data_IF_556877745505
#
_entry.id   IF_556877745505
#
_cell.length_a   1.000
_cell.length_b   1.000
_cell.length_c   1.000
_cell.angle_alpha   90.00
_cell.angle_beta   90.00
_cell.angle_gamma   90.00
#
_symmetry.space_group_name_H-M   'P 1'
#
loop_
_entity.id
_entity.type
_entity.pdbx_description
1 polymer ?
#
# COMPACT_ATOMS: atom_id res chain seq x y z
N UNK A 1 -70.03 -52.85 51.13
CA UNK A 1 -69.30 -53.47 50.75
C UNK A 1 -67.82 -52.39 50.58
N UNK A 2 -67.03 -51.67 51.36
CA UNK A 2 -65.93 -51.47 51.01
C UNK A 2 -65.62 -49.73 49.84
N UNK A 3 -65.03 -49.18 50.26
CA UNK A 3 -64.15 -48.10 49.49
C UNK A 3 -62.98 -48.46 49.40
N UNK A 4 -61.77 -47.94 48.71
CA UNK A 4 -61.38 -46.46 48.41
C UNK A 4 -60.57 -45.74 47.44
N UNK A 5 -60.61 -44.76 47.33
CA UNK A 5 -59.60 -43.76 46.86
C UNK A 5 -59.07 -43.80 45.43
N UNK A 6 -58.88 -42.72 44.33
CA UNK A 6 -57.92 -41.59 44.08
C UNK A 6 -56.90 -42.90 43.01
N UNK A 7 -56.19 -41.51 42.19
CA UNK A 7 -56.58 -39.83 41.56
C UNK A 7 -55.86 -39.69 40.55
N UNK A 8 -56.07 -38.46 39.86
CA UNK A 8 -55.46 -38.01 38.80
C UNK A 8 -55.15 -38.12 37.36
N UNK A 9 -55.26 -37.41 36.46
CA UNK A 9 -55.05 -36.19 35.98
C UNK A 9 -54.78 -36.02 34.06
N UNK A 10 -55.97 -35.33 33.62
CA UNK A 10 -55.68 -34.00 33.50
C UNK A 10 -54.37 -33.45 32.42
N UNK A 11 -55.13 -33.13 31.55
CA UNK A 11 -54.77 -32.79 30.16
C UNK A 11 -54.02 -31.21 30.59
N UNK A 12 -52.85 -31.58 30.36
CA UNK A 12 -51.85 -29.82 30.23
C UNK A 12 -50.63 -30.44 29.54
N UNK A 13 -50.26 -29.83 28.44
CA UNK A 13 -50.50 -28.85 27.75
C UNK A 13 -49.70 -27.55 28.30
N UNK A 14 -48.12 -27.65 28.93
CA UNK A 14 -47.76 -26.42 29.25
C UNK A 14 -46.32 -26.42 29.61
N UNK A 15 -45.76 -25.57 28.22
CA UNK A 15 -44.53 -24.56 28.97
C UNK A 15 -43.81 -25.17 29.02
N UNK A 16 -42.79 -25.90 28.77
CA UNK A 16 -41.53 -25.95 28.90
C UNK A 16 -40.62 -24.91 28.32
N UNK A 17 -41.50 -23.81 27.84
CA UNK A 17 -40.72 -22.36 27.79
C UNK A 17 -40.71 -21.31 28.70
N UNK A 18 -39.99 -20.48 29.45
CA UNK A 18 -40.20 -19.50 30.32
C UNK A 18 -40.09 -20.16 32.01
N UNK A 19 -38.49 -20.90 31.82
CA UNK A 19 -38.14 -20.57 33.35
C UNK A 19 -37.22 -19.78 33.44
N UNK A 20 -37.17 -18.61 33.98
CA UNK A 20 -36.43 -17.61 33.47
C UNK A 20 -34.82 -17.93 34.39
N UNK A 21 -35.03 -18.59 35.53
CA UNK A 21 -33.62 -18.92 35.85
C UNK A 21 -33.36 -20.34 35.68
N UNK A 22 -33.94 -21.11 34.62
CA UNK A 22 -33.11 -22.42 34.05
C UNK A 22 -31.63 -22.25 33.48
N UNK A 23 -30.61 -22.48 34.60
CA UNK A 23 -28.87 -22.61 33.96
C UNK A 23 -29.13 -23.41 32.79
N UNK A 24 -28.83 -23.17 31.75
CA UNK A 24 -28.26 -24.45 30.63
C UNK A 24 -27.52 -25.34 31.10
N UNK A 25 -28.04 -26.77 31.07
CA UNK A 25 -26.87 -27.83 31.22
C UNK A 25 -25.69 -27.31 30.27
N UNK A 26 -24.22 -28.04 30.31
CA UNK A 26 -23.13 -28.33 29.42
C UNK A 26 -23.97 -28.34 27.91
N UNK A 27 -24.50 -29.70 27.89
CA UNK A 27 -24.79 -30.19 27.06
C UNK A 27 -25.94 -29.11 25.82
N UNK A 28 -26.61 -28.57 26.56
CA UNK A 28 -27.39 -26.92 25.93
C UNK A 28 -26.05 -26.44 25.79
N UNK A 29 -25.59 -25.75 26.04
CA UNK A 29 -24.09 -25.09 25.80
C UNK A 29 -23.70 -25.32 24.59
N UNK A 30 -23.21 -26.90 24.75
CA UNK A 30 -22.27 -27.36 23.87
C UNK A 30 -23.20 -27.19 22.48
N UNK A 31 -24.18 -27.66 22.57
CA UNK A 31 -25.25 -27.72 21.09
C UNK A 31 -25.70 -26.65 20.48
N UNK A 32 -25.50 -25.34 21.57
CA UNK A 32 -25.67 -24.08 21.16
C UNK A 32 -24.84 -23.76 19.99
N UNK A 33 -23.39 -23.46 21.00
CA UNK A 33 -22.26 -23.29 20.48
C UNK A 33 -21.90 -24.31 19.15
N UNK A 34 -21.87 -25.51 18.91
CA UNK A 34 -21.91 -25.61 17.44
C UNK A 34 -23.16 -25.26 16.79
N UNK A 35 -24.08 -25.34 17.03
CA UNK A 35 -25.11 -24.65 16.18
C UNK A 35 -24.58 -23.24 15.44
N UNK A 36 -23.86 -22.19 16.48
CA UNK A 36 -23.28 -21.03 16.09
C UNK A 36 -22.26 -20.77 14.85
N UNK A 37 -21.61 -22.24 15.54
CA UNK A 37 -20.07 -22.34 14.14
C UNK A 37 -20.99 -23.21 12.91
N UNK A 38 -21.77 -23.67 13.14
CA UNK A 38 -22.43 -24.28 11.77
C UNK A 38 -22.65 -23.19 11.02
N UNK A 39 -23.92 -22.62 11.80
CA UNK A 39 -24.51 -21.34 10.82
C UNK A 39 -23.17 -20.07 10.97
N UNK A 40 -22.57 -20.07 11.06
CA UNK A 40 -21.38 -19.28 10.60
C UNK A 40 -20.32 -19.74 9.69
N UNK A 41 -20.29 -21.32 9.84
CA UNK A 41 -19.58 -21.89 8.47
C UNK A 41 -20.65 -21.77 7.46
N UNK A 42 -21.97 -22.01 6.72
CA UNK A 42 -23.08 -21.88 6.30
C UNK A 42 -23.28 -20.59 5.70
N UNK A 43 -23.01 -19.44 6.55
CA UNK A 43 -23.00 -17.90 6.22
C UNK A 43 -21.59 -17.77 5.35
N UNK A 44 -20.39 -17.96 5.87
CA UNK A 44 -18.99 -18.29 5.00
C UNK A 44 -19.38 -18.75 3.69
N UNK A 45 -19.54 -20.35 3.57
CA UNK A 45 -20.03 -20.99 2.25
C UNK A 45 -20.68 -20.62 1.69
N UNK A 46 -21.75 -19.93 1.73
CA UNK A 46 -22.56 -19.30 1.18
C UNK A 46 -22.51 -17.84 0.22
N UNK A 47 -21.47 -17.25 1.35
CA UNK A 47 -20.84 -15.73 0.88
C UNK A 47 -19.68 -16.31 -0.53
N UNK A 48 -19.14 -17.52 -0.15
CA UNK A 48 -18.08 -18.13 -1.34
C UNK A 48 -19.21 -18.72 -2.31
N UNK A 49 -20.10 -19.02 -2.43
CA UNK A 49 -20.96 -19.13 -3.23
C UNK A 49 -21.49 -18.37 -3.85
N UNK A 50 -22.09 -17.23 -3.82
CA UNK A 50 -22.38 -16.22 -3.72
C UNK A 50 -21.74 -14.88 -3.35
N UNK A 51 -20.47 -14.17 -4.11
CA UNK A 51 -20.00 -13.08 -3.90
C UNK A 51 -21.38 -11.85 -3.68
N UNK A 52 -21.21 -11.08 -2.58
CA UNK A 52 -22.20 -10.05 -2.30
C UNK A 52 -21.92 -8.92 -3.88
N UNK A 53 -22.45 -8.81 -4.67
CA UNK A 53 -22.37 -7.61 -5.61
C UNK A 53 -21.75 -6.46 -4.71
N UNK A 54 -20.61 -5.56 -5.26
CA UNK A 54 -20.07 -5.02 -4.33
C UNK A 54 -20.66 -3.68 -4.79
N UNK A 55 -20.77 -3.43 -3.17
CA UNK A 55 -21.56 -2.53 -2.92
C UNK A 55 -20.98 -1.16 -2.99
N UNK A 56 -22.16 -0.18 -3.84
CA UNK A 56 -21.28 1.27 -3.99
C UNK A 56 -20.41 1.49 -2.83
N UNK A 57 -19.06 1.38 -3.10
CA UNK A 57 -18.56 1.80 -2.00
C UNK A 57 -17.97 3.43 -1.18
N UNK A 58 -19.16 4.21 -1.43
CA UNK A 58 -19.15 5.54 -1.97
C UNK A 58 -17.91 6.51 -2.10
N UNK A 59 -18.19 7.81 -1.73
CA UNK A 59 -16.79 8.58 -2.38
C UNK A 59 -15.84 8.57 -2.17
N UNK A 60 -14.11 8.37 -2.72
CA UNK A 60 -13.20 8.01 -2.09
C UNK A 60 -12.82 8.84 -1.20
N UNK A 61 -12.11 8.55 -0.16
CA UNK A 61 -11.54 9.30 1.27
C UNK A 61 -10.59 10.15 0.62
N UNK A 62 -11.01 11.65 1.12
CA UNK A 62 -10.35 12.94 0.43
C UNK A 62 -9.05 12.67 0.90
N UNK A 63 -8.03 11.84 1.62
CA UNK A 63 -6.98 11.47 1.93
C UNK A 63 -5.78 11.01 0.71
N UNK A 64 -7.16 10.23 0.17
CA UNK A 64 -6.71 9.74 -1.27
C UNK A 64 -6.63 10.62 -2.29
N UNK A 65 -7.88 10.97 -2.49
CA UNK A 65 -8.61 11.52 -3.63
C UNK A 65 -8.15 12.81 -3.51
N UNK A 66 -7.85 13.82 -2.47
CA UNK A 66 -7.52 14.78 -2.63
C UNK A 66 -5.80 15.10 -1.49
N UNK A 67 -5.48 14.94 -0.56
CA UNK A 67 -4.59 15.10 0.25
C UNK A 67 -3.31 14.59 -0.66
N UNK A 68 -2.88 13.31 -0.56
CA UNK A 68 -2.27 12.57 -1.42
C UNK A 68 -1.80 13.36 -3.10
N UNK A 69 -3.02 13.38 -4.04
CA UNK A 69 -2.61 14.19 -4.87
C UNK A 69 -2.16 15.50 -4.91
N UNK A 70 -2.42 16.37 -4.11
CA UNK A 70 -1.87 17.82 -3.86
C UNK A 70 -0.33 17.79 -3.61
N UNK A 71 -0.07 16.37 -2.30
CA UNK A 71 1.02 16.43 -1.96
C UNK A 71 2.11 16.09 -2.96
N UNK A 72 1.28 15.26 -4.34
CA UNK A 72 2.08 14.41 -5.20
C UNK A 72 2.43 15.18 -5.94
N UNK A 73 1.83 16.59 -6.36
CA UNK A 73 1.33 17.17 -6.94
C UNK A 73 2.84 18.67 -6.98
N UNK A 74 2.88 18.52 -5.61
CA UNK A 74 3.98 19.68 -5.06
C UNK A 74 5.50 18.60 -5.34
N UNK A 75 5.75 17.73 -5.03
CA UNK A 75 6.88 16.76 -5.54
C UNK A 75 6.99 16.77 -7.01
N UNK A 76 6.02 16.09 -7.82
CA UNK A 76 5.92 16.83 -8.83
C UNK A 76 6.39 17.52 -9.93
N UNK A 77 5.90 19.16 -9.30
CA UNK A 77 6.68 20.34 -9.10
C UNK A 77 8.29 20.76 -8.96
N UNK A 78 8.49 19.88 -8.02
CA UNK A 78 9.94 20.15 -7.49
C UNK A 78 10.94 19.15 -9.20
N UNK A 79 10.15 17.46 -8.87
CA UNK A 79 11.05 16.79 -9.76
C UNK A 79 11.12 17.68 -11.17
N UNK A 80 10.00 18.26 -11.83
CA UNK A 80 10.09 18.96 -13.04
C UNK A 80 11.06 19.73 -13.11
N UNK A 81 10.99 20.73 -11.81
CA UNK A 81 12.14 22.01 -12.13
C UNK A 81 14.20 21.00 -11.94
N UNK A 82 14.17 20.13 -11.02
CA UNK A 82 14.71 19.38 -11.19
C UNK A 82 15.53 18.77 -12.64
N UNK A 83 14.59 18.46 -12.84
CA UNK A 83 14.29 17.89 -14.90
C UNK A 83 14.92 18.81 -15.78
N UNK A 84 14.29 19.91 -15.50
CA UNK A 84 14.59 21.16 -16.20
C UNK A 84 16.00 21.39 -16.14
N UNK A 85 16.28 21.45 -14.99
CA UNK A 85 17.62 22.57 -14.42
C UNK A 85 18.56 21.18 -15.06
N UNK A 86 18.56 20.23 -14.41
CA UNK A 86 19.52 19.01 -15.11
C UNK A 86 19.44 19.21 -16.75
N UNK A 87 18.64 19.18 -17.52
CA UNK A 87 18.75 19.28 -18.89
C UNK A 87 19.47 20.66 -19.77
N UNK A 88 18.99 21.39 -18.66
CA UNK A 88 20.31 22.84 -18.66
C UNK A 88 21.55 22.75 -18.78
N UNK A 89 21.96 22.27 -17.59
CA UNK A 89 23.07 21.50 -17.37
C UNK A 89 23.97 20.72 -17.23
N UNK A 90 23.34 19.69 -18.41
CA UNK A 90 23.43 18.68 -18.48
C UNK A 90 24.96 18.44 -19.23
N UNK A 91 25.48 19.23 -19.60
CA UNK A 91 27.21 19.11 -20.29
C UNK A 91 27.83 19.05 -19.02
N UNK A 92 28.14 19.56 -18.34
CA UNK A 92 28.44 20.58 -17.21
C UNK A 92 28.26 18.87 -16.36
N UNK A 93 27.42 18.63 -15.93
CA UNK A 93 27.20 17.39 -15.46
C UNK A 93 27.73 15.58 -15.88
N UNK A 94 27.49 15.63 -16.62
CA UNK A 94 28.60 14.60 -17.89
C UNK A 94 29.65 14.82 -17.54
N UNK A 95 29.89 16.19 -17.81
CA UNK A 95 31.83 15.83 -18.03
C UNK A 95 32.36 15.76 -16.30
N UNK A 96 31.59 16.55 -15.03
CA UNK A 96 31.83 16.22 -13.98
C UNK A 96 31.11 14.61 -13.60
N UNK A 97 30.91 14.16 -13.87
CA UNK A 97 30.17 12.65 -13.74
C UNK A 97 31.66 11.56 -14.59
N UNK A 98 32.05 12.66 -15.41
CA UNK A 98 33.11 11.30 -16.15
C UNK A 98 34.29 11.68 -15.65
N UNK A 99 34.66 13.17 -14.92
CA UNK A 99 35.59 13.48 -14.20
C UNK A 99 35.89 12.38 -12.93
N UNK A 100 34.31 12.31 -12.04
CA UNK A 100 34.56 11.60 -10.96
C UNK A 100 35.07 10.00 -11.33
N UNK A 101 33.94 9.24 -12.27
CA UNK A 101 34.71 8.36 -12.75
C UNK A 101 35.66 7.29 -13.03
N UNK A 102 36.66 8.47 -13.90
CA UNK A 102 38.21 8.11 -14.15
C UNK A 102 38.98 8.23 -12.91
N UNK A 103 38.49 8.92 -11.74
CA UNK A 103 38.78 9.32 -10.53
C UNK A 103 39.01 7.93 -9.95
N UNK A 104 38.11 7.15 -9.96
CA UNK A 104 37.41 6.35 -9.67
C UNK A 104 38.42 5.00 -10.16
N UNK A 105 38.47 5.37 -11.37
CA UNK A 105 39.22 3.92 -12.27
C UNK A 105 40.64 4.19 -11.48
N UNK A 106 41.31 5.27 -11.64
CA UNK A 106 42.33 5.23 -11.19
C UNK A 106 42.43 5.02 -9.84
N UNK A 107 41.62 4.96 -8.29
CA UNK A 107 41.86 5.15 -7.34
C UNK A 107 41.36 3.58 -6.72
N UNK A 108 40.64 2.64 -7.61
CA UNK A 108 39.68 1.64 -7.14
C UNK A 108 39.77 0.83 -8.68
N UNK A 109 40.55 0.19 -9.15
CA UNK A 109 40.65 -0.46 -10.67
C UNK A 109 39.89 -1.50 -10.59
N UNK A 110 39.57 -2.27 -9.32
CA UNK A 110 39.22 -3.95 -9.26
C UNK A 110 37.24 -3.53 -9.11
N UNK A 111 36.99 -2.76 -8.09
CA UNK A 111 34.98 -2.10 -8.14
C UNK A 111 34.93 -0.90 -9.57
N UNK A 112 35.49 -0.41 -10.01
CA UNK A 112 35.11 0.50 -11.58
C UNK A 112 35.07 0.23 -12.57
N UNK A 113 34.34 0.66 -13.51
CA UNK A 113 34.08 0.53 -15.06
C UNK A 113 35.65 0.52 -15.63
N UNK A 114 35.56 -0.17 -16.95
CA UNK A 114 36.75 -0.38 -17.51
C UNK A 114 36.73 1.50 -18.31
N UNK A 115 38.05 1.81 -18.11
CA UNK A 115 38.17 3.40 -18.68
C UNK A 115 37.44 3.15 -20.20
N UNK A 116 37.54 2.42 -21.20
CA UNK A 116 36.94 2.39 -22.56
C UNK A 116 35.27 3.15 -22.48
N UNK A 117 34.70 2.50 -21.06
CA UNK A 117 33.06 2.60 -20.94
C UNK A 117 32.98 3.63 -20.35
N UNK A 118 33.84 4.71 -19.81
CA UNK A 118 33.42 5.87 -18.65
C UNK A 118 32.53 6.95 -19.42
N UNK A 119 33.32 7.13 -20.29
CA UNK A 119 32.43 7.92 -21.29
C UNK A 119 31.40 7.95 -21.98
N UNK A 120 31.20 6.36 -22.10
CA UNK A 120 29.49 5.75 -22.56
C UNK A 120 28.95 6.10 -21.58
N UNK A 121 28.99 5.65 -19.94
CA UNK A 121 28.36 5.43 -18.88
C UNK A 121 27.99 7.33 -18.66
N UNK A 122 29.10 8.28 -18.73
CA UNK A 122 28.91 9.16 -18.37
C UNK A 122 28.17 10.13 -19.30
N UNK A 123 27.74 9.89 -20.41
CA UNK A 123 26.93 10.41 -21.63
C UNK A 123 25.79 10.04 -21.46
N UNK A 124 25.39 8.35 -20.91
CA UNK A 124 24.10 7.73 -21.13
C UNK A 124 23.21 7.98 -19.74
N UNK A 125 24.05 7.91 -18.41
CA UNK A 125 23.37 8.05 -17.34
C UNK A 125 22.42 9.31 -16.45
N UNK A 126 23.18 10.52 -16.97
CA UNK A 126 22.45 11.52 -16.62
C UNK A 126 20.95 11.82 -17.69
N UNK A 127 21.47 11.72 -18.98
CA UNK A 127 19.83 12.32 -19.51
C UNK A 127 18.88 11.16 -19.27
N UNK A 128 19.55 9.67 -19.31
CA UNK A 128 18.37 8.40 -18.93
C UNK A 128 17.79 8.90 -17.67
N UNK A 129 18.63 9.37 -16.21
CA UNK A 129 18.04 9.78 -14.67
C UNK A 129 16.67 10.60 -14.90
N UNK A 130 17.38 11.68 -15.66
CA UNK A 130 16.59 12.63 -16.09
C UNK A 130 15.46 12.48 -16.36
N UNK A 131 14.92 11.33 -17.10
CA UNK A 131 13.93 11.21 -18.38
C UNK A 131 12.88 10.25 -17.03
N UNK A 132 14.06 9.46 -16.48
CA UNK A 132 13.25 8.28 -15.66
C UNK A 132 12.66 8.79 -14.47
N UNK A 133 13.37 10.45 -13.85
CA UNK A 133 12.03 10.82 -12.82
C UNK A 133 10.38 11.20 -13.49
N UNK A 134 10.29 11.75 -14.74
CA UNK A 134 9.35 11.96 -15.64
C UNK A 134 8.47 10.90 -15.53
N UNK A 135 8.82 9.69 -16.05
CA UNK A 135 8.69 8.51 -16.37
C UNK A 135 7.61 8.10 -15.29
N UNK A 136 8.85 7.68 -13.79
CA UNK A 136 8.19 7.66 -12.44
C UNK A 136 7.38 8.75 -11.96
N UNK A 137 7.34 9.49 -12.03
CA UNK A 137 6.33 10.60 -11.45
C UNK A 137 4.65 10.04 -12.60
N UNK A 138 5.16 10.09 -13.82
CA UNK A 138 3.65 10.05 -14.60
C UNK A 138 3.14 8.13 -14.07
N UNK A 139 4.01 7.36 -14.15
CA UNK A 139 3.32 5.77 -13.23
C UNK A 139 2.51 6.25 -11.96
N UNK A 140 3.33 7.44 -10.87
CA UNK A 140 2.81 7.23 -9.82
C UNK A 140 1.52 8.21 -9.86
N UNK A 141 1.24 9.24 -10.34
CA UNK A 141 0.05 9.95 -10.97
C UNK A 141 -1.12 9.29 -11.42
N UNK A 142 -0.47 7.83 -12.40
CA UNK A 142 -1.39 7.41 -12.93
C UNK A 142 -2.06 6.17 -11.92
N UNK A 143 -1.49 5.27 -11.65
CA UNK A 143 -1.34 4.36 -10.17
C UNK A 143 -2.46 5.26 -9.06
N UNK A 144 -2.02 6.24 -8.44
CA UNK A 144 -2.79 7.32 -7.84
C UNK A 144 -4.45 7.52 -7.93
N UNK A 145 -4.08 8.39 -9.06
CA UNK A 145 -5.65 8.39 -9.72
C UNK A 145 -6.64 7.38 -10.26
N UNK A 146 -5.89 6.32 -10.69
CA UNK A 146 -6.53 4.94 -10.96
C UNK A 146 -7.19 3.82 -10.03
N UNK A 147 -5.91 4.40 -8.61
CA UNK A 147 -6.48 3.86 -7.68
C UNK A 147 -8.04 4.20 -6.78
N UNK A 148 -7.83 5.25 -6.75
CA UNK A 148 -8.96 6.23 -6.72
C UNK A 148 -10.46 5.97 -7.21
N UNK A 149 -10.43 6.34 -8.40
CA UNK A 149 -11.55 5.77 -9.32
C UNK A 149 -11.91 4.99 -9.67
N UNK A 150 -11.14 3.67 -9.25
CA UNK A 150 -11.38 1.88 -9.65
C UNK A 150 -11.56 1.31 -8.20
N UNK A 151 -11.45 1.67 -7.60
CA UNK A 151 -11.29 1.34 -6.20
C UNK A 151 -10.61 -0.11 -5.75
N UNK A 152 -9.28 0.41 -6.02
CA UNK A 152 -8.17 -0.75 -6.36
C UNK A 152 -6.99 -0.51 -5.53
N UNK A 153 -7.12 -1.87 -4.46
CA UNK A 153 -6.54 -2.04 -3.65
C UNK A 153 -4.77 -2.30 -4.42
N UNK A 154 -4.72 -2.82 -5.40
CA UNK A 154 -3.72 -3.36 -5.92
C UNK A 154 -3.20 -2.06 -6.54
N UNK A 155 -3.80 -1.13 -7.42
CA UNK A 155 -3.48 0.09 -7.83
C UNK A 155 -2.69 0.79 -6.70
N UNK A 156 -3.35 1.08 -5.38
CA UNK A 156 -2.75 1.43 -4.24
C UNK A 156 -1.22 0.90 -4.00
N UNK A 157 -1.22 -0.54 -4.10
CA UNK A 157 -0.07 -1.33 -3.80
C UNK A 157 1.15 -0.44 -4.53
N UNK A 158 0.69 -0.21 -5.99
CA UNK A 158 1.86 -0.36 -7.12
C UNK A 158 2.25 1.21 -7.02
N UNK A 159 1.31 2.26 -6.43
CA UNK A 159 2.24 3.31 -6.25
C UNK A 159 2.71 3.55 -5.03
N UNK A 160 2.74 2.09 -4.05
CA UNK A 160 3.55 3.08 -2.65
C UNK A 160 4.88 2.14 -3.35
N UNK A 161 4.80 0.69 -4.56
CA UNK A 161 5.90 0.67 -4.61
C UNK A 161 6.55 1.29 -5.62
N UNK A 162 6.36 2.04 -6.30
CA UNK A 162 6.41 3.04 -7.20
C UNK A 162 7.69 4.19 -6.53
N UNK A 163 6.70 4.68 -5.31
CA UNK A 163 7.11 5.80 -4.19
C UNK A 163 8.22 5.46 -3.76
N UNK A 164 8.72 4.19 -3.33
CA UNK A 164 9.08 3.42 -2.31
C UNK A 164 10.59 3.42 -3.66
N UNK A 165 10.54 2.86 -4.86
CA UNK A 165 11.50 2.35 -5.73
C UNK A 165 11.82 4.29 -5.60
N UNK A 166 11.36 5.00 -5.94
CA UNK A 166 11.49 6.91 -6.65
C UNK A 166 12.40 7.04 -4.93
N UNK A 167 11.95 6.95 -4.19
CA UNK A 167 12.89 7.47 -2.50
C UNK A 167 14.04 6.95 -2.59
N UNK A 168 14.03 5.63 -3.35
CA UNK A 168 15.67 4.84 -3.29
C UNK A 168 16.26 5.68 -4.61
N UNK A 169 15.90 6.21 -5.42
CA UNK A 169 16.41 6.76 -6.67
C UNK A 169 17.09 8.23 -5.91
N UNK A 170 16.43 9.05 -5.53
CA UNK A 170 16.18 10.78 -5.22
C UNK A 170 17.58 10.43 -4.79
N UNK A 171 17.98 9.46 -3.79
CA UNK A 171 19.88 10.12 -2.92
C UNK A 171 20.80 9.40 -4.12
N UNK A 172 20.86 8.53 -4.88
CA UNK A 172 21.45 8.24 -6.04
C UNK A 172 21.33 9.13 -6.86
N UNK A 173 20.71 9.87 -7.48
CA UNK A 173 20.60 10.98 -8.60
C UNK A 173 20.76 12.04 -7.86
N UNK A 174 21.16 12.87 -6.64
CA UNK A 174 21.48 14.18 -5.72
C UNK A 174 22.68 13.81 -6.21
N UNK A 175 23.75 12.43 -5.79
CA UNK A 175 24.73 12.39 -5.50
C UNK A 175 25.52 12.19 -6.80
N UNK A 176 24.94 11.34 -7.80
CA UNK A 176 25.16 11.69 -9.85
C UNK A 176 25.10 13.10 -10.36
N UNK A 177 24.24 13.45 -10.03
CA UNK A 177 23.80 14.60 -10.56
C UNK A 177 23.80 16.33 -10.38
N UNK A 178 23.79 16.10 -8.57
CA UNK A 178 24.08 18.10 -8.24
C UNK A 178 24.30 17.54 -6.96
N UNK A 179 25.50 16.87 -6.62
CA UNK A 179 26.28 17.02 -5.65
C UNK A 179 27.23 17.62 -6.04
N UNK A 180 27.73 18.48 -7.22
CA UNK A 180 29.25 18.85 -7.74
C UNK A 180 29.08 20.61 -7.23
N UNK A 181 30.01 21.22 -6.83
CA UNK A 181 30.79 22.27 -6.75
C UNK A 181 29.91 23.39 -8.02
N UNK A 182 29.73 23.24 -8.67
CA UNK A 182 29.31 24.04 -10.25
C UNK A 182 27.68 23.85 -10.17
N UNK A 183 27.45 23.14 -9.59
CA UNK A 183 26.01 22.89 -9.18
C UNK A 183 25.53 23.44 -7.84
N UNK A 184 23.99 24.41 -8.39
CA UNK A 184 23.35 24.85 -7.42
C UNK A 184 23.09 23.91 -6.13
N UNK A 185 23.63 24.37 -4.48
CA UNK A 185 23.06 23.73 -3.58
C UNK A 185 21.57 23.37 -3.22
N UNK A 186 20.53 24.70 -4.48
CA UNK A 186 19.46 24.32 -3.47
C UNK A 186 19.19 23.53 -4.55
N UNK A 187 19.56 22.88 -5.20
CA UNK A 187 19.04 21.49 -6.14
C UNK A 187 18.74 20.41 -5.25
N UNK A 188 20.14 20.09 -4.42
CA UNK A 188 20.29 18.80 -3.32
C UNK A 188 19.22 19.15 -2.70
N UNK A 189 18.53 20.28 -1.50
CA UNK A 189 17.60 21.05 -0.64
C UNK A 189 16.17 20.49 -1.62
N UNK A 190 16.14 21.03 -2.62
CA UNK A 190 14.84 20.56 -3.34
C UNK A 190 14.36 19.21 -3.63
N UNK A 191 15.65 18.22 -4.09
CA UNK A 191 15.63 16.99 -4.06
C UNK A 191 14.85 16.39 -2.63
N UNK A 192 15.58 16.57 -1.56
CA UNK A 192 15.43 16.29 -0.46
C UNK A 192 13.54 16.62 -0.06
N UNK A 193 13.35 17.85 -0.26
CA UNK A 193 12.41 18.63 -0.33
C UNK A 193 11.07 17.80 -0.74
N UNK A 194 11.29 17.11 -2.37
CA UNK A 194 10.40 16.24 -2.94
C UNK A 194 10.55 14.59 -2.38
N UNK A 195 12.08 14.35 -2.00
CA UNK A 195 12.01 13.10 -0.96
C UNK A 195 10.69 13.06 -0.19
N UNK A 196 10.26 13.94 0.62
CA UNK A 196 9.78 14.75 1.82
C UNK A 196 8.29 14.41 1.68
N UNK A 197 7.93 15.19 0.29
CA UNK A 197 6.57 15.29 0.23
C UNK A 197 5.78 13.77 -0.77
N UNK A 198 7.02 12.86 -1.15
CA UNK A 198 6.55 11.96 -1.74
C UNK A 198 6.23 10.43 -0.32
N UNK A 199 6.69 10.94 0.62
CA UNK A 199 6.52 10.15 1.95
C UNK A 199 4.85 10.68 2.59
N UNK A 200 4.79 11.54 2.13
CA UNK A 200 3.94 12.34 2.71
C UNK A 200 2.96 11.81 2.58
N UNK A 201 2.80 11.56 0.74
CA UNK A 201 2.04 11.07 -0.23
C UNK A 201 1.76 9.94 0.15
N UNK A 202 2.25 9.46 0.23
CA UNK A 202 2.69 7.54 0.43
C UNK A 202 2.04 7.35 1.71
N UNK A 203 1.84 8.35 2.96
CA UNK A 203 1.22 8.08 4.42
C UNK A 203 -0.02 8.56 4.23
N UNK A 204 -0.45 9.46 3.17
CA UNK A 204 -1.78 10.10 3.38
C UNK A 204 -2.59 8.81 2.33
N UNK A 205 -1.99 7.87 1.83
CA UNK A 205 -2.62 6.71 0.91
C UNK A 205 -3.11 5.06 1.94
N UNK A 206 -1.80 5.63 3.29
CA UNK A 206 -1.99 4.66 4.48
C UNK A 206 -2.49 4.74 5.58
N UNK A 207 -3.56 5.64 5.74
CA UNK A 207 -4.47 6.72 6.49
C UNK A 207 -5.41 5.46 6.50
N UNK A 208 -6.33 5.08 8.09
CA UNK A 208 -7.37 4.60 7.75
C UNK A 208 -8.65 4.41 7.42
N UNK A 209 -8.80 5.69 7.14
CA UNK A 209 -9.72 5.53 6.15
C UNK A 209 -9.90 5.41 5.19
N UNK A 210 -8.94 5.69 4.19
CA UNK A 210 -8.15 5.00 2.67
C UNK A 210 -8.20 3.01 2.77
N UNK A 211 -8.04 2.53 4.09
CA UNK A 211 -7.76 1.23 4.35
C UNK A 211 -8.71 0.52 4.22
N UNK A 212 -9.45 1.00 5.39
CA UNK A 212 -11.51 0.77 5.15
C UNK A 212 -12.42 0.56 4.08
N UNK A 213 -11.87 1.38 3.13
CA UNK A 213 -12.25 1.83 1.82
C UNK A 213 -12.26 0.59 1.03
N UNK A 214 -10.63 0.89 0.75
CA UNK A 214 -10.37 -0.27 -0.42
C UNK A 214 -10.95 -2.01 0.26
N UNK A 215 -10.82 -2.52 -0.63
CA UNK A 215 -11.67 -3.78 -1.20
C UNK A 215 -10.74 -4.56 -0.06
N UNK A 216 -11.28 -5.66 0.78
CA UNK A 216 -10.05 -6.63 1.65
C UNK A 216 -9.41 -7.32 0.94
N UNK A 217 -8.04 -7.17 1.38
CA UNK A 217 -7.31 -8.21 1.31
C UNK A 217 -7.15 -9.50 0.72
N UNK A 218 -7.37 -9.83 -0.84
CA UNK A 218 -7.30 -11.48 -0.60
C UNK A 218 -6.21 -12.10 -0.45
N UNK A 219 -5.35 -11.75 0.08
CA UNK A 219 -4.39 -12.12 0.76
C UNK A 219 -4.68 -12.94 2.03
N UNK A 220 -5.22 -14.45 1.80
CA UNK A 220 -5.51 -14.93 3.00
C UNK A 220 -4.22 -15.07 4.58
N UNK A 221 -5.01 -14.03 5.65
CA UNK A 221 -3.89 -14.24 6.78
C UNK A 221 -3.44 -14.99 7.23
N UNK A 222 -2.03 -15.32 7.03
CA UNK A 222 -1.20 -16.53 7.80
C UNK A 222 -1.93 -17.02 9.13
N UNK A 223 -2.20 -16.04 10.01
CA UNK A 223 -2.76 -16.28 11.68
C UNK A 223 -4.12 -17.18 11.19
N UNK A 224 -5.03 -17.53 10.09
CA UNK A 224 -6.27 -18.27 9.85
C UNK A 224 -6.01 -19.39 9.41
N UNK A 225 -4.42 -19.84 8.51
CA UNK A 225 -4.00 -20.79 8.49
C UNK A 225 -3.66 -21.45 9.85
N UNK A 226 -2.78 -21.05 10.57
CA UNK A 226 -2.55 -21.73 11.86
C UNK A 226 -3.56 -22.35 13.09
N UNK A 227 -4.73 -21.23 12.39
CA UNK A 227 -6.15 -22.26 13.51
C UNK A 227 -6.69 -23.05 12.51
N UNK A 228 -6.29 -23.40 11.72
CA UNK A 228 -6.57 -24.77 11.08
C UNK A 228 -5.47 -25.88 10.93
N UNK A 229 -5.11 -26.25 11.63
CA UNK A 229 -4.14 -27.53 12.13
C UNK A 229 -4.20 -27.72 13.20
#
# INVERSE_FOLDING_TARGET
>A
MTDPKDPAGGASGDSAADDPDRVPSQAELDAEDLAAIERSSRDRDQSALYPTRPGDAGPPPEALAVHARIVWWGAAVIGLVLTIYGFFNLGTITDDLRNRLLEGVVSDPANSAPESEVETLAGFFPPFMLVMIVVVLAIEYACLVTAASQHSRHLRNFFLAAVVVHLLCIPVGVDLLFRYPDVSSVMVVLSYLQFGLLVVAALCTLRRPVNQWLPESTRMKPTRMMRGR
#
